data_IF_898019939929
#
_entry.id   IF_898019939929
#
_cell.length_a   1.000
_cell.length_b   1.000
_cell.length_c   1.000
_cell.angle_alpha   90.00
_cell.angle_beta   90.00
_cell.angle_gamma   90.00
#
_symmetry.space_group_name_H-M   'P 1'
#
loop_
_entity.id
_entity.type
_entity.pdbx_description
1 polymer ?
#
# COMPACT_ATOMS: atom_id res chain seq x y z
N UNK A 1 -54.92 -11.85 10.75
CA UNK A 1 -54.82 -10.79 11.63
C UNK A 1 -53.51 -10.57 12.29
N UNK A 2 -52.97 -9.57 11.87
CA UNK A 2 -51.83 -8.90 12.64
C UNK A 2 -50.34 -10.26 12.77
N UNK A 3 -49.01 -9.50 11.85
CA UNK A 3 -47.97 -9.71 12.25
C UNK A 3 -47.22 -8.54 11.72
N UNK A 4 -47.38 -7.31 13.18
CA UNK A 4 -46.53 -6.28 12.89
C UNK A 4 -45.38 -6.14 12.55
N UNK A 5 -44.81 -5.63 11.57
CA UNK A 5 -43.55 -5.35 11.27
C UNK A 5 -42.62 -4.14 12.30
N UNK A 6 -41.75 -4.22 12.40
CA UNK A 6 -40.34 -3.35 13.10
C UNK A 6 -40.09 -2.41 12.56
N UNK A 7 -40.46 -1.07 12.46
CA UNK A 7 -39.96 0.36 11.69
C UNK A 7 -38.24 0.46 12.14
N UNK A 8 -38.02 0.82 11.09
CA UNK A 8 -36.91 1.37 11.53
C UNK A 8 -36.48 3.05 11.93
N UNK A 9 -35.66 3.22 12.45
CA UNK A 9 -35.63 4.86 12.59
C UNK A 9 -34.88 5.84 11.87
N UNK A 10 -35.44 6.69 11.53
CA UNK A 10 -35.06 7.73 10.72
C UNK A 10 -33.83 8.23 11.11
N UNK A 11 -32.69 8.08 10.55
CA UNK A 11 -31.24 8.69 10.84
C UNK A 11 -30.81 10.37 10.88
N UNK A 12 -31.66 11.50 11.66
CA UNK A 12 -31.40 12.70 11.54
C UNK A 12 -30.09 13.10 11.32
N UNK A 13 -30.41 13.86 10.33
CA UNK A 13 -29.27 14.62 9.83
C UNK A 13 -29.01 16.21 10.28
N UNK A 14 -28.25 16.04 11.17
CA UNK A 14 -27.72 17.51 12.09
C UNK A 14 -26.84 18.29 10.99
N UNK A 15 -27.17 19.66 10.74
CA UNK A 15 -27.35 20.49 9.78
C UNK A 15 -25.93 21.46 10.97
N UNK A 16 -24.84 21.29 10.73
CA UNK A 16 -23.71 22.66 11.11
C UNK A 16 -24.49 24.13 10.84
N UNK A 17 -24.31 25.12 11.08
CA UNK A 17 -24.45 26.45 11.01
C UNK A 17 -23.34 27.00 10.42
N UNK A 18 -23.88 27.95 9.29
CA UNK A 18 -23.24 29.06 9.23
C UNK A 18 -21.97 29.67 9.32
N UNK A 19 -21.16 29.66 8.11
CA UNK A 19 -20.04 30.21 8.16
C UNK A 19 -20.41 31.74 7.96
N UNK A 20 -19.63 32.61 9.58
CA UNK A 20 -19.82 34.45 9.30
C UNK A 20 -19.20 34.67 8.48
N UNK A 21 -18.97 35.59 7.20
CA UNK A 21 -18.58 35.71 6.47
C UNK A 21 -18.32 37.75 6.93
N UNK A 22 -17.56 37.95 7.93
CA UNK A 22 -17.18 39.14 7.84
C UNK A 22 -16.44 39.80 6.93
N UNK A 23 -16.77 40.85 5.91
CA UNK A 23 -16.46 42.45 5.62
C UNK A 23 -15.37 42.64 5.52
N UNK A 24 -14.07 43.09 4.53
CA UNK A 24 -14.28 43.74 3.33
C UNK A 24 -14.26 45.31 3.83
N UNK A 25 -13.47 45.98 3.71
CA UNK A 25 -13.48 47.61 3.78
C UNK A 25 -12.99 47.86 5.35
N UNK A 26 -12.50 48.94 5.55
CA UNK A 26 -11.58 49.98 5.13
C UNK A 26 -10.37 50.32 5.88
N UNK A 27 -9.34 50.83 5.08
CA UNK A 27 -9.05 52.06 5.09
C UNK A 27 -7.84 52.27 4.40
N UNK A 28 -7.01 52.41 3.56
CA UNK A 28 -6.17 53.00 2.73
C UNK A 28 -6.27 54.78 3.13
N UNK A 29 -5.89 55.45 3.79
CA UNK A 29 -6.10 56.36 3.92
C UNK A 29 -4.95 57.64 3.67
N UNK A 30 -5.09 57.98 2.73
CA UNK A 30 -4.59 58.71 1.66
C UNK A 30 -4.52 60.48 2.39
N UNK A 31 -3.08 60.63 2.80
CA UNK A 31 -2.60 62.07 3.01
C UNK A 31 -1.41 62.60 2.24
N UNK A 32 -1.50 63.44 1.78
CA UNK A 32 -0.87 64.39 0.48
C UNK A 32 -0.50 65.34 1.25
N UNK A 33 0.93 66.05 0.90
CA UNK A 33 1.42 67.47 0.80
C UNK A 33 1.83 67.86 2.37
N UNK A 34 2.90 68.73 2.04
CA UNK A 34 3.47 69.37 1.07
C UNK A 34 5.29 69.58 1.43
N UNK A 35 6.15 69.64 0.12
CA UNK A 35 7.33 70.37 0.07
C UNK A 35 8.32 70.70 1.02
N UNK A 36 9.33 69.96 0.55
CA UNK A 36 11.03 70.59 0.77
C UNK A 36 11.24 70.31 -0.22
N UNK A 37 12.22 71.31 -1.08
CA UNK A 37 13.14 71.39 -2.09
C UNK A 37 14.10 71.22 -1.83
N UNK A 38 14.81 69.38 -1.88
CA UNK A 38 16.14 69.24 -1.53
C UNK A 38 17.04 69.52 -3.17
N UNK A 39 18.15 70.08 -2.60
CA UNK A 39 18.91 70.41 -3.49
C UNK A 39 19.87 69.18 -3.92
N UNK A 40 20.18 68.90 -5.55
CA UNK A 40 21.04 68.00 -5.61
C UNK A 40 22.33 67.90 -4.96
N UNK A 41 22.55 66.76 -4.14
CA UNK A 41 23.65 66.87 -3.82
C UNK A 41 25.54 66.53 -5.31
N UNK A 42 26.23 67.64 -4.78
CA UNK A 42 27.21 66.76 -5.86
C UNK A 42 27.73 65.84 -6.10
N UNK A 43 27.95 65.14 -6.84
CA UNK A 43 28.75 63.69 -7.45
C UNK A 43 30.16 63.96 -6.78
N UNK A 44 30.15 63.38 -5.26
CA UNK A 44 31.26 62.91 -4.95
C UNK A 44 31.82 61.77 -5.06
N UNK A 45 33.03 61.75 -6.15
CA UNK A 45 33.29 60.79 -7.21
C UNK A 45 34.73 59.91 -5.98
N UNK A 46 33.98 59.43 -5.31
CA UNK A 46 34.31 58.61 -4.20
C UNK A 46 35.75 57.39 -5.47
N UNK A 47 37.01 57.47 -5.09
CA UNK A 47 37.85 57.21 -5.87
C UNK A 47 37.95 55.16 -5.23
N UNK A 48 37.20 54.70 -6.50
CA UNK A 48 37.41 52.88 -6.24
C UNK A 48 38.81 52.59 -5.19
N UNK A 49 38.90 51.91 -4.55
CA UNK A 49 40.16 50.98 -4.09
C UNK A 49 40.23 50.33 -5.35
N UNK A 50 41.68 50.33 -5.74
CA UNK A 50 41.96 49.59 -6.42
C UNK A 50 42.40 47.68 -6.27
N UNK A 51 42.43 47.90 -4.68
CA UNK A 51 42.59 46.68 -4.42
C UNK A 51 41.11 45.46 -4.40
N UNK A 52 40.12 46.30 -3.97
CA UNK A 52 38.85 45.93 -4.11
C UNK A 52 37.94 45.45 -5.56
N UNK A 53 38.61 45.83 -6.51
CA UNK A 53 38.60 45.85 -7.99
C UNK A 53 39.06 44.76 -8.42
N UNK A 54 40.89 44.57 -7.69
CA UNK A 54 41.14 43.33 -8.17
C UNK A 54 40.51 41.84 -7.55
N UNK A 55 39.91 41.97 -6.73
CA UNK A 55 39.44 41.10 -5.54
C UNK A 55 38.35 40.57 -6.27
N UNK A 56 37.39 41.25 -6.81
CA UNK A 56 36.41 41.15 -7.62
C UNK A 56 36.41 40.24 -9.11
N UNK A 57 37.86 41.23 -9.36
CA UNK A 57 37.74 40.05 -10.46
C UNK A 57 38.11 37.90 -9.87
N UNK A 58 39.25 38.06 -8.93
CA UNK A 58 39.37 37.10 -8.41
C UNK A 58 38.15 35.64 -8.22
N UNK A 59 37.15 36.70 -7.43
CA UNK A 59 36.28 35.92 -7.14
C UNK A 59 34.88 35.80 -8.16
N UNK A 60 34.85 36.67 -9.11
CA UNK A 60 33.96 36.34 -10.65
C UNK A 60 34.26 35.30 -11.28
N UNK A 61 35.86 34.42 -11.35
CA UNK A 61 36.75 34.14 -12.14
C UNK A 61 36.86 32.60 -11.26
N UNK A 62 36.20 32.66 -9.95
CA UNK A 62 36.01 31.56 -9.01
C UNK A 62 35.12 30.95 -9.46
N UNK A 63 33.74 32.64 -9.67
CA UNK A 63 32.08 31.68 -9.74
C UNK A 63 32.51 31.21 -10.44
N UNK A 64 32.79 31.69 -11.89
CA UNK A 64 32.51 30.70 -13.61
C UNK A 64 32.90 29.57 -12.93
N UNK A 65 34.11 29.21 -13.00
CA UNK A 65 34.76 28.04 -12.63
C UNK A 65 34.08 26.90 -11.91
N UNK A 66 33.05 27.06 -11.08
CA UNK A 66 32.15 26.84 -10.18
C UNK A 66 30.68 26.68 -11.29
N UNK A 67 30.37 27.83 -11.66
CA UNK A 67 29.46 27.28 -12.53
C UNK A 67 29.60 25.93 -13.78
N UNK A 68 30.93 26.50 -14.62
CA UNK A 68 31.09 25.21 -15.47
C UNK A 68 31.36 24.11 -14.93
N UNK A 69 32.06 23.89 -13.62
CA UNK A 69 31.82 22.61 -12.79
C UNK A 69 30.27 21.84 -12.74
N UNK A 70 29.70 22.73 -12.34
CA UNK A 70 28.33 22.42 -11.66
C UNK A 70 27.40 22.10 -13.16
N UNK A 71 27.73 22.64 -14.51
CA UNK A 71 26.84 22.65 -15.64
C UNK A 71 25.46 23.58 -15.90
N UNK A 72 25.84 24.61 -14.95
CA UNK A 72 24.99 25.83 -14.86
C UNK A 72 24.95 26.35 -16.42
N UNK A 73 23.36 26.22 -16.72
CA UNK A 73 22.58 26.85 -17.96
C UNK A 73 23.20 28.67 -18.15
N UNK A 74 23.28 29.03 -19.31
CA UNK A 74 23.78 30.52 -19.31
C UNK A 74 23.04 31.54 -18.71
N UNK A 75 22.10 31.27 -18.02
CA UNK A 75 21.14 32.46 -17.62
C UNK A 75 21.64 32.20 -16.14
N UNK A 76 21.51 31.31 -15.66
CA UNK A 76 22.57 30.83 -14.12
C UNK A 76 23.92 31.53 -13.91
N UNK A 77 24.47 31.35 -15.48
CA UNK A 77 25.85 32.06 -15.32
C UNK A 77 26.06 33.52 -14.86
N UNK A 78 25.01 34.04 -15.97
CA UNK A 78 24.46 35.48 -16.01
C UNK A 78 24.23 36.33 -14.63
N UNK A 79 23.22 35.07 -13.92
CA UNK A 79 22.56 35.58 -12.62
C UNK A 79 24.06 35.38 -11.50
N UNK A 80 24.22 34.22 -11.66
CA UNK A 80 25.68 34.39 -10.61
C UNK A 80 26.87 35.29 -10.80
N UNK A 81 27.06 35.60 -11.93
CA UNK A 81 28.29 36.81 -12.20
C UNK A 81 27.39 37.99 -11.72
N UNK A 82 26.05 38.30 -12.12
CA UNK A 82 25.61 39.79 -11.25
C UNK A 82 25.62 39.56 -9.61
N UNK A 83 25.23 38.12 -9.02
CA UNK A 83 25.33 37.81 -7.84
C UNK A 83 26.66 38.30 -7.73
N UNK A 84 27.94 38.18 -7.75
CA UNK A 84 29.34 38.12 -7.10
C UNK A 84 29.56 40.10 -7.24
N UNK A 85 29.16 40.73 -8.17
CA UNK A 85 29.27 41.85 -8.14
C UNK A 85 28.32 43.10 -7.16
N UNK A 86 27.28 42.28 -6.81
CA UNK A 86 26.73 42.84 -5.70
C UNK A 86 26.98 43.10 -4.43
N UNK A 87 26.15 44.07 -3.38
CA UNK A 87 26.83 44.01 -1.94
C UNK A 87 26.91 43.53 -1.02
N UNK A 88 27.67 42.74 -0.01
CA UNK A 88 27.23 41.64 0.58
C UNK A 88 25.82 41.65 1.39
N UNK A 89 25.53 43.17 1.84
CA UNK A 89 23.81 42.52 2.43
C UNK A 89 23.39 42.25 1.36
N UNK A 90 22.89 42.88 -0.41
CA UNK A 90 22.14 42.57 -1.24
C UNK A 90 22.12 40.95 -1.44
N UNK A 91 23.52 40.42 -1.06
CA UNK A 91 23.50 38.94 -1.56
C UNK A 91 22.38 38.30 -0.18
N UNK A 92 22.69 39.09 1.18
CA UNK A 92 21.37 37.71 2.35
C UNK A 92 20.42 38.24 1.92
N UNK A 93 19.92 39.36 1.49
CA UNK A 93 18.32 39.56 0.93
C UNK A 93 18.08 38.63 -0.30
N UNK A 94 18.89 38.53 -1.46
CA UNK A 94 18.78 38.23 -1.99
C UNK A 94 18.39 36.16 -2.42
N UNK A 95 19.50 35.62 -1.27
CA UNK A 95 19.78 34.16 -0.84
C UNK A 95 18.55 33.79 -0.04
N UNK A 96 17.76 35.14 0.80
CA UNK A 96 16.57 34.29 1.86
C UNK A 96 15.34 34.93 0.71
N UNK A 97 15.21 35.91 -0.42
CA UNK A 97 14.28 36.00 -1.17
C UNK A 97 14.01 34.53 -1.95
N UNK A 98 15.15 33.99 -2.51
CA UNK A 98 15.46 32.55 -2.97
C UNK A 98 14.94 31.94 -2.57
N UNK A 99 15.09 31.22 -1.30
CA UNK A 99 15.06 30.33 -0.44
C UNK A 99 13.25 30.21 -0.08
N UNK A 100 12.64 31.71 0.09
CA UNK A 100 11.58 31.71 0.29
C UNK A 100 10.80 31.31 -1.44
N UNK A 101 11.19 31.68 -2.27
CA UNK A 101 10.67 31.45 -3.42
C UNK A 101 10.55 29.70 -3.88
N UNK A 102 11.98 29.02 -3.53
CA UNK A 102 12.06 27.46 -3.48
C UNK A 102 10.99 27.04 -2.49
N UNK A 103 11.18 27.58 -1.04
CA UNK A 103 9.71 27.26 -0.02
C UNK A 103 8.52 26.91 -1.06
N UNK A 104 7.86 28.18 -1.77
CA UNK A 104 6.58 28.44 -2.46
C UNK A 104 6.69 27.32 -3.49
N UNK A 105 7.52 26.96 -3.97
CA UNK A 105 7.70 26.20 -5.21
C UNK A 105 7.12 24.53 -4.69
N UNK A 106 8.17 24.51 -3.47
CA UNK A 106 8.11 23.15 -2.92
C UNK A 106 6.66 22.77 -2.60
N UNK A 107 6.06 23.90 -1.78
CA UNK A 107 5.02 23.96 -1.25
C UNK A 107 3.83 23.43 -2.84
N UNK A 108 3.66 24.51 -3.67
CA UNK A 108 2.94 23.92 -4.89
C UNK A 108 3.31 22.70 -5.27
N UNK A 109 4.52 22.09 -5.21
CA UNK A 109 4.96 20.64 -5.68
C UNK A 109 4.17 19.53 -4.35
N UNK A 110 4.32 20.04 -3.34
CA UNK A 110 3.69 19.05 -2.36
C UNK A 110 1.93 19.53 -2.21
N UNK A 111 1.48 20.52 -2.74
CA UNK A 111 0.04 20.30 -2.90
C UNK A 111 -0.42 19.96 -4.39
N UNK A 112 0.31 19.84 -5.41
CA UNK A 112 -0.10 19.48 -6.62
C UNK A 112 0.54 17.73 -6.43
N UNK A 113 0.92 17.23 -5.74
CA UNK A 113 1.16 15.80 -5.83
C UNK A 113 -0.25 15.05 -5.47
N UNK A 114 -0.47 13.85 -6.35
CA UNK A 114 -1.50 13.44 -6.15
C UNK A 114 -1.48 12.26 -5.53
N UNK A 115 -3.14 11.94 -4.78
CA UNK A 115 -2.79 11.26 -3.40
C UNK A 115 -2.50 9.59 -4.14
N UNK A 116 -2.05 9.19 -3.36
CA UNK A 116 -1.31 8.02 -2.86
C UNK A 116 -2.35 6.95 -3.98
N UNK A 117 -1.98 6.10 -4.51
CA UNK A 117 -3.17 4.97 -5.05
C UNK A 117 -1.96 3.72 -5.11
N UNK A 118 -3.09 2.52 -4.45
CA UNK A 118 -2.30 1.05 -4.94
C UNK A 118 -2.13 0.80 -6.35
N UNK A 119 -0.69 0.73 -6.99
CA UNK A 119 -0.35 0.57 -8.00
C UNK A 119 -1.04 -0.80 -8.79
N UNK A 120 -0.89 -0.72 -9.87
CA UNK A 120 -1.70 -2.52 -10.77
C UNK A 120 -0.47 -3.70 -10.49
N UNK A 121 0.95 -2.87 -10.41
CA UNK A 121 2.05 -3.81 -9.63
C UNK A 121 1.71 -4.61 -8.46
N UNK A 122 1.80 -3.74 -7.72
CA UNK A 122 1.41 -3.81 -6.34
C UNK A 122 -0.09 -4.68 -6.27
N UNK A 123 -1.02 -4.51 -6.32
CA UNK A 123 -2.70 -5.24 -6.64
C UNK A 123 -1.90 -6.64 -7.26
N UNK A 124 -1.27 -6.65 -8.36
CA UNK A 124 -1.18 -8.48 -8.91
C UNK A 124 -0.25 -8.98 -7.61
N UNK A 125 0.76 -8.07 -6.99
CA UNK A 125 1.59 -9.35 -6.22
C UNK A 125 0.59 -9.58 -4.43
N UNK A 126 -0.64 -8.40 -4.59
CA UNK A 126 -1.57 -8.71 -3.29
C UNK A 126 -2.02 -10.17 -3.50
N UNK A 127 -2.44 -9.84 -4.70
CA UNK A 127 -3.77 -11.32 -5.23
C UNK A 127 -2.84 -12.59 -5.43
N UNK A 128 -1.38 -12.40 -5.55
CA UNK A 128 -0.98 -13.58 -5.69
C UNK A 128 -0.02 -14.06 -4.34
N UNK A 129 0.02 -13.02 -3.34
CA UNK A 129 0.50 -13.99 -2.17
C UNK A 129 -1.12 -13.84 -1.10
N UNK A 130 -2.03 -13.64 -1.52
CA UNK A 130 -3.53 -13.94 -1.14
C UNK A 130 -3.60 -15.44 -0.90
N UNK A 131 -3.37 -15.68 -2.57
CA UNK A 131 -3.70 -17.11 -2.87
C UNK A 131 -2.76 -17.55 -2.24
N UNK A 132 -1.59 -17.64 -2.41
CA UNK A 132 -0.24 -18.38 -1.61
C UNK A 132 -0.54 -18.28 -0.16
N UNK A 133 -1.27 -17.47 0.29
CA UNK A 133 -1.65 -17.33 2.07
C UNK A 133 -2.51 -18.78 2.23
N UNK A 134 -3.84 -18.26 1.51
CA UNK A 134 -4.97 -19.09 1.19
C UNK A 134 -4.73 -20.68 1.26
N UNK A 135 -3.60 -20.86 0.30
CA UNK A 135 -2.95 -22.40 -0.28
C UNK A 135 -2.24 -23.45 1.04
N UNK A 136 -1.94 -22.44 2.00
CA UNK A 136 -0.85 -22.94 3.17
C UNK A 136 -1.48 -23.97 3.68
N UNK A 137 -0.52 -24.76 4.25
CA UNK A 137 -1.24 -26.16 5.17
C UNK A 137 -0.56 -25.63 6.62
N UNK A 138 -0.47 -24.53 6.55
CA UNK A 138 0.37 -24.34 8.23
C UNK A 138 -0.75 -23.09 8.47
N UNK A 139 -1.95 -22.85 7.41
CA UNK A 139 -3.05 -22.07 7.91
C UNK A 139 -3.62 -22.31 9.10
N UNK A 140 -4.30 -21.77 10.37
CA UNK A 140 -5.01 -22.46 11.23
C UNK A 140 -6.98 -21.54 10.93
N UNK A 141 -6.87 -20.57 10.18
CA UNK A 141 -8.24 -20.21 10.00
C UNK A 141 -8.09 -19.41 8.58
N UNK A 142 -8.77 -19.81 7.66
CA UNK A 142 -9.05 -18.58 6.62
C UNK A 142 -10.03 -17.49 6.60
N UNK A 143 -10.36 -17.37 7.81
CA UNK A 143 -11.41 -15.84 8.35
C UNK A 143 -10.41 -15.42 9.41
N UNK A 144 -10.00 -14.00 9.07
CA UNK A 144 -9.67 -13.32 10.40
C UNK A 144 -8.34 -12.28 10.30
N UNK A 145 -8.18 -11.29 11.44
CA UNK A 145 -7.04 -10.37 11.01
C UNK A 145 -5.51 -11.34 10.74
N UNK A 146 -5.17 -12.09 11.28
CA UNK A 146 -3.95 -13.24 11.41
C UNK A 146 -3.82 -13.24 9.52
N UNK A 147 -4.36 -13.78 9.03
CA UNK A 147 -4.41 -13.79 7.22
C UNK A 147 -3.92 -12.86 6.84
N UNK A 148 -4.18 -11.43 7.19
CA UNK A 148 -4.12 -10.44 6.50
C UNK A 148 -2.85 -9.71 6.91
N UNK A 149 -2.85 -10.05 8.22
CA UNK A 149 -1.28 -9.61 8.80
C UNK A 149 -0.20 -10.27 7.92
N UNK A 150 -0.29 -11.93 7.78
CA UNK A 150 0.42 -12.44 6.92
C UNK A 150 0.86 -11.91 5.59
N UNK A 151 0.17 -11.74 5.20
CA UNK A 151 0.17 -10.98 3.48
C UNK A 151 1.11 -9.74 4.00
N UNK A 152 0.60 -8.50 5.02
CA UNK A 152 0.77 -7.50 5.71
C UNK A 152 2.48 -7.10 5.85
N UNK A 153 3.09 -8.42 6.06
CA UNK A 153 4.40 -8.13 6.91
C UNK A 153 5.09 -8.92 5.57
N UNK A 154 4.51 -10.19 4.83
CA UNK A 154 5.34 -10.45 3.32
C UNK A 154 5.74 -8.92 2.52
N UNK A 155 4.61 -8.09 2.36
CA UNK A 155 4.34 -7.06 1.77
C UNK A 155 5.67 -6.19 2.33
N UNK A 156 5.38 -5.85 3.57
CA UNK A 156 6.87 -5.14 4.53
C UNK A 156 8.09 -5.26 4.30
N UNK A 157 8.01 -7.02 3.95
CA UNK A 157 9.75 -7.49 3.87
C UNK A 157 10.22 -7.17 2.68
N UNK A 158 9.64 -7.12 1.47
CA UNK A 158 9.82 -7.41 0.19
C UNK A 158 9.94 -6.16 -0.56
N UNK A 159 8.87 -4.97 0.44
CA UNK A 159 9.25 -3.55 0.19
C UNK A 159 8.64 -3.35 -1.79
N UNK A 160 7.55 -3.95 -2.22
CA UNK A 160 7.02 -3.74 -3.77
C UNK A 160 6.82 -2.38 -4.07
N UNK A 161 6.15 -1.38 -4.84
CA UNK A 161 5.90 -0.06 -5.34
C UNK A 161 5.80 0.90 -4.61
N UNK A 162 5.67 0.22 -3.11
CA UNK A 162 5.77 0.92 -1.97
C UNK A 162 6.35 2.01 -1.42
N UNK A 163 6.18 3.45 -1.42
CA UNK A 163 6.59 4.20 -1.06
C UNK A 163 7.65 4.01 0.19
N UNK A 164 8.54 4.65 0.72
CA UNK A 164 9.35 4.90 1.87
C UNK A 164 8.56 5.31 2.55
N UNK A 165 8.41 4.34 3.50
CA UNK A 165 8.03 5.04 5.04
C UNK A 165 6.12 5.00 5.23
N UNK A 166 5.49 4.40 3.98
CA UNK A 166 4.47 4.18 4.11
C UNK A 166 3.46 4.10 4.89
N UNK A 167 3.99 2.98 6.12
CA UNK A 167 3.85 2.79 7.20
C UNK A 167 3.33 3.92 8.44
N UNK A 168 3.99 5.07 8.55
CA UNK A 168 3.95 5.99 8.90
C UNK A 168 2.52 7.11 8.84
N UNK A 169 2.24 6.77 7.32
CA UNK A 169 1.27 7.49 6.77
C UNK A 169 -0.13 6.80 6.95
N UNK A 170 -1.40 6.83 8.06
CA UNK A 170 -1.84 5.78 8.50
C UNK A 170 -3.64 5.84 6.86
N UNK A 171 -3.53 7.07 6.28
CA UNK A 171 -4.18 6.88 5.15
C UNK A 171 -3.69 6.12 3.82
N UNK A 172 -2.67 6.05 3.93
CA UNK A 172 -2.26 5.41 2.68
C UNK A 172 -1.64 4.15 3.09
N UNK A 173 -1.59 3.45 4.20
CA UNK A 173 -1.21 2.35 4.88
C UNK A 173 -2.46 1.48 4.63
N UNK A 174 -3.73 2.80 5.03
CA UNK A 174 -5.15 1.83 5.64
C UNK A 174 -5.27 1.21 3.76
N UNK A 175 -5.12 2.26 2.79
CA UNK A 175 -5.68 1.84 1.15
C UNK A 175 -5.07 0.47 0.78
N UNK A 176 -3.66 0.24 1.38
CA UNK A 176 -2.76 -1.41 1.13
C UNK A 176 -3.56 -2.46 2.28
N UNK A 177 -3.98 -2.21 3.41
CA UNK A 177 -4.74 -2.77 4.01
C UNK A 177 -5.94 -3.51 3.72
N UNK A 178 -6.63 -2.22 3.52
CA UNK A 178 -8.13 -2.57 2.78
C UNK A 178 -8.60 -3.02 1.17
N UNK A 179 -6.92 -3.13 0.37
CA UNK A 179 -6.30 -3.74 -0.73
C UNK A 179 -6.10 -5.38 -0.61
N UNK A 180 -5.46 -5.36 0.82
CA UNK A 180 -5.33 -7.07 1.03
C UNK A 180 -7.08 -6.90 1.28
N UNK A 181 -7.24 -7.13 2.16
CA UNK A 181 -8.44 -7.61 2.58
C UNK A 181 -9.69 -7.76 1.51
N UNK A 182 -10.37 -6.86 0.73
CA UNK A 182 -10.94 -6.86 -0.98
C UNK A 182 -10.67 -8.18 -1.33
N UNK A 183 -8.95 -8.47 -1.78
CA UNK A 183 -8.47 -9.64 -2.11
C UNK A 183 -8.52 -11.06 -1.91
N UNK A 184 -8.56 -10.75 -0.29
CA UNK A 184 -9.29 -12.04 0.52
C UNK A 184 -10.77 -12.22 0.39
N UNK A 185 -11.08 -11.08 0.42
CA UNK A 185 -12.90 -11.43 0.14
C UNK A 185 -13.12 -11.95 -1.17
N UNK A 186 -12.60 -11.37 -1.89
CA UNK A 186 -13.30 -11.62 -3.63
C UNK A 186 -12.62 -12.98 -4.14
N UNK A 187 -11.11 -13.54 -3.62
CA UNK A 187 -10.75 -14.72 -3.78
C UNK A 187 -11.66 -16.20 -3.13
N UNK A 188 -11.78 -15.59 -1.79
CA UNK A 188 -12.87 -16.43 -1.60
C UNK A 188 -14.57 -16.93 -1.72
N UNK A 189 -14.55 -15.51 -2.05
CA UNK A 189 -16.34 -15.71 -2.82
C UNK A 189 -15.83 -16.34 -4.11
N UNK A 190 -14.81 -16.66 -4.85
CA UNK A 190 -14.27 -17.18 -6.46
C UNK A 190 -14.56 -18.52 -5.89
N UNK A 191 -13.55 -18.49 -4.68
CA UNK A 191 -13.14 -20.40 -4.34
C UNK A 191 -14.47 -20.77 -4.16
N UNK A 192 -15.39 -20.29 -2.81
CA UNK A 192 -16.80 -20.95 -2.67
C UNK A 192 -17.51 -21.71 -3.71
N UNK A 193 -17.68 -20.72 -4.65
CA UNK A 193 -18.72 -20.30 -5.81
C UNK A 193 -18.23 -21.74 -6.95
N UNK A 194 -16.90 -21.67 -6.87
CA UNK A 194 -16.22 -22.87 -7.57
C UNK A 194 -16.48 -23.99 -6.78
N UNK A 195 -15.58 -24.48 -5.26
CA UNK A 195 -16.47 -25.69 -4.79
C UNK A 195 -17.69 -25.93 -5.19
N UNK A 196 -18.19 -24.85 -5.01
CA UNK A 196 -19.98 -25.35 -5.32
C UNK A 196 -20.43 -25.88 -6.31
N UNK A 197 -19.73 -25.86 -7.64
CA UNK A 197 -20.33 -26.20 -8.82
C UNK A 197 -18.92 -27.14 -9.41
N UNK A 198 -18.10 -27.53 -8.39
CA UNK A 198 -17.41 -29.02 -9.10
C UNK A 198 -18.33 -30.33 -7.94
N UNK A 199 -18.96 -29.68 -7.05
CA UNK A 199 -19.98 -30.74 -6.40
C UNK A 199 -21.02 -31.15 -7.37
N UNK A 200 -21.93 -30.49 -7.95
CA UNK A 200 -22.66 -30.94 -9.16
C UNK A 200 -22.10 -31.16 -10.29
N UNK A 201 -20.53 -30.86 -10.79
CA UNK A 201 -19.79 -31.53 -11.67
C UNK A 201 -19.36 -32.77 -11.55
N UNK A 202 -19.17 -33.71 -10.43
CA UNK A 202 -18.15 -34.37 -9.68
C UNK A 202 -16.68 -34.21 -10.32
N UNK A 203 -16.46 -33.09 -10.57
CA UNK A 203 -14.98 -32.72 -10.39
C UNK A 203 -14.21 -33.35 -9.98
N UNK A 204 -12.84 -34.01 -9.98
CA UNK A 204 -11.96 -34.37 -9.49
C UNK A 204 -10.99 -33.65 -8.36
N UNK A 205 -10.52 -33.98 -7.36
CA UNK A 205 -9.85 -32.84 -6.32
C UNK A 205 -8.87 -32.32 -7.15
N UNK A 206 -7.81 -32.68 -7.70
CA UNK A 206 -6.76 -32.11 -8.27
C UNK A 206 -7.45 -30.90 -9.60
N UNK A 207 -7.93 -31.45 -10.77
CA UNK A 207 -8.98 -30.36 -11.55
C UNK A 207 -9.17 -29.08 -10.61
N UNK A 208 -10.32 -29.71 -9.86
CA UNK A 208 -10.54 -28.46 -8.49
C UNK A 208 -9.57 -27.55 -8.44
N UNK A 209 -8.45 -28.19 -7.65
CA UNK A 209 -7.38 -27.61 -7.18
C UNK A 209 -6.69 -26.68 -8.37
N UNK A 210 -6.30 -27.09 -9.44
CA UNK A 210 -5.93 -26.45 -10.51
C UNK A 210 -6.84 -25.30 -11.10
N UNK A 211 -8.16 -25.19 -10.71
CA UNK A 211 -9.29 -24.52 -11.17
C UNK A 211 -9.11 -23.04 -9.88
N UNK A 212 -8.57 -23.74 -8.36
CA UNK A 212 -8.55 -22.48 -7.85
C UNK A 212 -7.16 -21.79 -7.08
N UNK A 213 -6.29 -22.28 -8.15
CA UNK A 213 -5.15 -21.57 -8.41
C UNK A 213 -4.80 -21.26 -9.61
N UNK A 214 -5.63 -20.81 -10.48
CA UNK A 214 -5.84 -20.59 -11.84
C UNK A 214 -5.19 -18.82 -11.51
N UNK A 215 -4.55 -18.56 -12.62
CA UNK A 215 -4.11 -17.05 -12.62
C UNK A 215 -3.26 -16.63 -10.64
N UNK A 216 -2.51 -17.54 -10.57
CA UNK A 216 -1.16 -17.74 -9.55
C UNK A 216 -0.16 -18.32 -9.63
N UNK A 217 1.04 -17.93 -9.36
CA UNK A 217 2.12 -19.07 -9.62
C UNK A 217 2.49 -19.62 -8.80
N UNK A 218 1.22 -20.31 -8.24
CA UNK A 218 1.03 -21.39 -7.21
C UNK A 218 0.84 -23.17 -7.92
N UNK A 219 1.89 -24.15 -7.64
CA UNK A 219 1.69 -25.44 -7.85
C UNK A 219 0.84 -26.01 -6.71
N UNK A 220 -0.11 -27.04 -7.97
CA UNK A 220 -0.97 -27.94 -7.12
C UNK A 220 -0.41 -28.96 -6.43
N UNK A 221 0.02 -29.18 -4.94
CA UNK A 221 0.63 -30.11 -4.07
C UNK A 221 -1.10 -31.08 -3.57
N UNK A 222 -0.15 -31.84 -3.05
CA UNK A 222 -1.02 -33.03 -1.80
C UNK A 222 -1.47 -32.18 -1.06
N UNK A 223 -0.74 -31.27 -0.51
CA UNK A 223 -1.28 -30.68 1.54
C UNK A 223 -2.67 -29.94 0.71
N UNK A 224 -2.58 -28.96 -0.67
CA UNK A 224 -3.69 -28.39 -1.26
C UNK A 224 -4.57 -29.20 -1.69
N UNK A 225 -4.56 -30.31 -2.27
CA UNK A 225 -5.57 -31.20 -2.72
C UNK A 225 -6.28 -31.26 -1.10
N UNK A 226 -5.69 -31.98 0.18
CA UNK A 226 -6.65 -32.01 1.23
C UNK A 226 -7.03 -30.74 1.58
N UNK A 227 -6.70 -29.29 1.30
CA UNK A 227 -7.38 -28.61 2.06
C UNK A 227 -8.80 -28.31 1.27
N UNK A 228 -8.29 -28.91 -0.26
CA UNK A 228 -9.67 -27.81 -1.12
C UNK A 228 -10.87 -29.47 -0.95
N UNK A 229 -10.27 -30.59 -0.65
CA UNK A 229 -11.12 -31.67 0.13
C UNK A 229 -11.95 -31.33 1.37
N UNK A 230 -11.63 -30.63 2.60
CA UNK A 230 -12.37 -30.40 3.35
C UNK A 230 -12.86 -29.03 3.40
N UNK A 231 -12.64 -28.18 2.77
CA UNK A 231 -13.80 -27.26 2.00
C UNK A 231 -14.38 -27.55 1.29
N UNK A 232 -14.78 -28.90 0.27
CA UNK A 232 -15.71 -28.98 -0.35
C UNK A 232 -16.77 -30.34 0.77
N UNK A 233 -16.06 -30.85 1.34
CA UNK A 233 -16.89 -31.83 2.69
C UNK A 233 -17.58 -30.55 2.88
N UNK A 234 -17.26 -29.58 3.62
CA UNK A 234 -18.20 -28.21 4.24
C UNK A 234 -19.52 -28.27 3.79
N UNK A 235 -19.01 -27.73 2.43
CA UNK A 235 -20.06 -27.44 1.41
C UNK A 235 -20.97 -28.63 0.89
N UNK A 236 -20.50 -30.04 0.79
CA UNK A 236 -21.60 -31.40 1.09
C UNK A 236 -22.12 -31.41 2.44
N UNK A 237 -22.01 -31.00 3.75
CA UNK A 237 -22.23 -31.53 4.76
C UNK A 237 -23.25 -29.97 5.36
N UNK A 238 -22.89 -28.85 5.32
CA UNK A 238 -23.59 -28.03 6.03
C UNK A 238 -24.19 -26.59 4.90
N UNK A 239 -23.69 -27.28 3.42
CA UNK A 239 -24.63 -26.56 2.35
C UNK A 239 -23.63 -25.24 1.85
N UNK A 240 -24.27 -23.96 1.57
CA UNK A 240 -24.10 -23.10 0.74
C UNK A 240 -24.44 -21.57 1.68
N UNK A 241 -23.77 -21.22 2.61
CA UNK A 241 -24.42 -20.75 3.89
C UNK A 241 -23.30 -19.02 3.69
N UNK A 242 -23.98 -18.50 4.53
CA UNK A 242 -22.96 -17.20 4.47
C UNK A 242 -22.28 -17.05 5.48
N UNK A 243 -22.24 -18.36 6.86
CA UNK A 243 -21.09 -18.30 7.38
C UNK A 243 -20.31 -19.55 6.87
N UNK A 244 -20.11 -20.06 6.10
CA UNK A 244 -19.60 -21.27 5.19
C UNK A 244 -18.04 -20.69 5.43
N UNK A 245 -17.43 -19.67 5.38
CA UNK A 245 -16.27 -19.63 6.28
C UNK A 245 -15.61 -19.85 7.18
N UNK A 246 -16.66 -19.77 8.26
CA UNK A 246 -16.78 -19.94 9.72
C UNK A 246 -16.69 -20.94 9.92
N UNK A 247 -17.79 -22.13 9.34
CA UNK A 247 -17.90 -23.37 8.76
C UNK A 247 -16.60 -24.07 8.73
N UNK A 248 -15.84 -23.82 7.93
CA UNK A 248 -14.44 -24.11 7.18
C UNK A 248 -13.48 -24.25 8.56
N UNK A 249 -13.46 -23.05 8.62
CA UNK A 249 -12.65 -22.57 10.44
C UNK A 249 -12.75 -23.69 11.53
N UNK A 250 -14.39 -23.50 11.93
CA UNK A 250 -14.70 -24.39 13.20
C UNK A 250 -13.85 -25.80 12.36
N UNK A 251 -14.71 -26.47 11.59
CA UNK A 251 -13.93 -27.90 11.39
C UNK A 251 -12.71 -27.74 11.28
N UNK A 252 -11.12 -27.36 10.75
CA UNK A 252 -9.80 -27.06 10.83
C UNK A 252 -9.83 -26.99 12.94
N UNK A 253 -10.44 -26.02 13.07
CA UNK A 253 -10.23 -26.44 15.02
C UNK A 253 -10.46 -27.78 15.24
N UNK A 254 -11.48 -28.17 15.03
CA UNK A 254 -11.94 -29.55 15.37
C UNK A 254 -10.89 -30.65 14.98
N UNK A 255 -10.54 -30.50 13.86
CA UNK A 255 -9.19 -31.41 13.45
C UNK A 255 -7.84 -31.30 14.05
N UNK A 256 -7.74 -29.86 14.76
CA UNK A 256 -7.04 -30.05 15.24
C UNK A 256 -6.70 -30.38 16.84
N UNK A 257 -8.34 -29.81 17.27
CA UNK A 257 -8.40 -30.49 18.81
C UNK A 257 -8.31 -31.97 18.94
N UNK A 258 -9.06 -32.48 17.82
CA UNK A 258 -9.64 -34.11 17.53
C UNK A 258 -7.51 -34.56 17.76
N UNK A 259 -6.64 -33.83 17.28
CA UNK A 259 -5.41 -34.44 17.32
C UNK A 259 -4.84 -33.87 18.68
N UNK A 260 -5.46 -33.38 19.78
CA UNK A 260 -4.63 -33.40 20.90
C UNK A 260 -3.28 -32.83 21.52
N UNK A 261 -2.56 -32.56 22.16
CA UNK A 261 -1.16 -32.51 22.08
C UNK A 261 -0.40 -33.99 22.29
N UNK A 262 1.09 -32.98 21.93
CA UNK A 262 2.32 -33.95 21.96
C UNK A 262 2.73 -34.37 20.17
N UNK A 263 4.07 -34.88 20.60
CA UNK A 263 5.03 -34.84 19.48
C UNK A 263 4.08 -35.47 18.13
N UNK A 264 3.25 -36.24 18.31
CA UNK A 264 2.42 -36.82 17.51
C UNK A 264 1.73 -36.19 16.60
N UNK A 265 1.13 -34.64 17.21
CA UNK A 265 0.10 -33.89 17.12
C UNK A 265 0.09 -33.93 15.57
N UNK A 266 0.94 -33.39 14.81
CA UNK A 266 0.89 -33.15 13.24
C UNK A 266 0.74 -34.19 12.27
N UNK A 267 1.55 -35.48 13.07
CA UNK A 267 1.44 -36.81 11.97
C UNK A 267 -0.23 -37.14 12.22
N UNK A 268 -1.73 -36.82 13.50
CA UNK A 268 -2.99 -36.97 13.64
C UNK A 268 -3.45 -36.37 12.80
N UNK A 269 -2.79 -34.67 12.83
CA UNK A 269 -3.83 -33.82 11.76
C UNK A 269 -3.41 -34.44 10.56
N UNK A 270 -2.44 -34.46 10.41
CA UNK A 270 -2.44 -35.26 8.28
C UNK A 270 -3.08 -36.26 8.13
N UNK A 271 -2.97 -37.29 9.01
CA UNK A 271 -3.90 -38.39 8.86
C UNK A 271 -5.32 -38.09 8.15
N UNK A 272 -5.51 -36.99 9.57
CA UNK A 272 -7.00 -36.82 9.42
C UNK A 272 -7.18 -35.96 7.92
N UNK A 273 -6.28 -35.22 7.55
CA UNK A 273 -6.25 -34.31 6.29
C UNK A 273 -6.55 -35.59 4.77
N UNK A 274 -5.73 -36.58 4.99
CA UNK A 274 -5.42 -37.52 3.81
C UNK A 274 -6.83 -38.36 3.83
N UNK A 275 -7.23 -38.96 5.02
CA UNK A 275 -8.50 -39.02 5.28
C UNK A 275 -9.99 -38.76 4.51
N UNK A 276 -10.18 -37.20 4.71
CA UNK A 276 -10.86 -36.66 3.97
C UNK A 276 -10.48 -36.53 2.58
N UNK A 277 -9.27 -36.40 1.70
CA UNK A 277 -8.53 -36.94 0.54
C UNK A 277 -9.38 -37.90 0.20
N UNK A 278 -9.28 -39.03 0.83
CA UNK A 278 -9.56 -40.28 0.52
C UNK A 278 -11.19 -40.54 -0.04
N UNK A 279 -12.16 -40.00 1.22
CA UNK A 279 -13.52 -39.71 1.08
C UNK A 279 -13.78 -38.58 -0.54
N UNK A 280 -13.26 -37.83 -0.54
CA UNK A 280 -13.31 -37.16 -1.77
C UNK A 280 -12.76 -37.44 -2.97
N UNK A 281 -11.80 -38.22 -3.30
CA UNK A 281 -11.26 -39.17 -4.39
C UNK A 281 -12.02 -40.41 -4.81
N UNK A 282 -12.94 -40.96 -3.48
CA UNK A 282 -14.38 -41.98 -3.87
C UNK A 282 -15.35 -41.80 -4.27
N UNK A 283 -15.74 -40.13 -4.08
CA UNK A 283 -16.99 -39.37 -3.98
C UNK A 283 -16.90 -39.03 -5.74
N UNK A 284 -15.80 -38.38 -6.19
CA UNK A 284 -15.62 -37.58 -7.44
C UNK A 284 -14.66 -38.41 -8.16
N UNK A 285 -14.04 -39.14 -8.14
CA UNK A 285 -13.14 -39.88 -8.77
C UNK A 285 -11.80 -39.16 -8.42
N UNK A 286 -10.51 -40.80 -8.77
CA UNK A 286 -9.25 -40.38 -8.89
C UNK A 286 -8.60 -39.63 -10.08
N UNK A 287 -8.03 -38.12 -9.96
CA UNK A 287 -7.53 -37.89 -10.73
C UNK A 287 -5.68 -38.75 -11.29
N UNK A 288 -5.28 -38.71 -12.48
CA UNK A 288 -3.91 -39.38 -12.68
C UNK A 288 -2.86 -38.28 -11.93
N UNK A 289 -2.09 -39.38 -11.22
CA UNK A 289 -1.22 -39.09 -10.28
C UNK A 289 -0.36 -37.64 -10.00
N UNK A 290 -0.58 -36.87 -8.59
CA UNK A 290 -0.12 -35.73 -8.30
C UNK A 290 1.50 -35.56 -8.28
N UNK A 291 1.78 -35.12 -9.59
CA UNK A 291 3.40 -34.77 -9.78
C UNK A 291 4.24 -34.38 -8.66
N UNK A 292 3.21 -32.85 -8.18
CA UNK A 292 4.66 -32.30 -6.72
C UNK A 292 4.60 -32.55 -6.22
N UNK A 293 5.10 -33.14 -5.06
CA UNK A 293 5.18 -32.95 -3.77
C UNK A 293 5.82 -31.39 -3.44
N UNK A 294 6.28 -30.92 -3.98
CA UNK A 294 6.82 -29.50 -3.68
C UNK A 294 6.26 -27.98 -3.72
N UNK A 295 5.63 -27.28 -2.82
CA UNK A 295 5.30 -26.35 -4.06
C UNK A 295 6.36 -25.29 -4.70
N UNK A 296 5.58 -24.32 -4.98
CA UNK A 296 6.30 -23.31 -6.28
C UNK A 296 7.06 -22.50 -4.80
N UNK A 297 7.80 -21.78 -5.14
CA UNK A 297 9.43 -21.23 -4.47
C UNK A 297 8.12 -20.00 -3.43
N UNK A 298 7.33 -19.56 -4.43
CA UNK A 298 6.68 -18.72 -3.36
C UNK A 298 5.67 -19.32 -2.58
N UNK A 299 5.10 -20.29 -2.73
CA UNK A 299 4.37 -21.13 -1.30
C UNK A 299 5.40 -21.61 -0.54
N UNK A 300 6.49 -22.08 -0.53
CA UNK A 300 7.52 -22.55 0.50
C UNK A 300 7.61 -20.95 1.39
N UNK A 301 8.43 -19.76 0.56
CA UNK A 301 8.77 -18.80 1.33
C UNK A 301 7.21 -18.20 2.12
N UNK A 302 6.17 -18.32 1.65
CA UNK A 302 4.84 -18.34 2.37
C UNK A 302 4.99 -19.45 3.75
N UNK A 303 4.39 -20.39 3.21
CA UNK A 303 4.39 -21.44 4.48
C UNK A 303 5.79 -21.65 5.42
N UNK A 304 7.02 -21.26 4.80
CA UNK A 304 8.23 -21.15 5.49
C UNK A 304 7.67 -19.22 6.80
N UNK A 305 7.12 -18.42 6.39
CA UNK A 305 7.17 -17.38 6.86
C UNK A 305 5.52 -18.01 7.78
N UNK A 306 4.49 -18.62 7.91
CA UNK A 306 3.55 -19.05 8.39
C UNK A 306 3.83 -19.65 9.53
N UNK A 307 4.57 -20.71 9.20
CA UNK A 307 5.26 -21.54 10.04
C UNK A 307 6.04 -21.16 10.91
N UNK A 308 6.89 -20.26 11.18
CA UNK A 308 7.85 -19.23 11.72
C UNK A 308 6.98 -17.99 12.74
N UNK A 309 5.61 -17.65 12.81
CA UNK A 309 4.87 -16.62 13.08
C UNK A 309 3.71 -17.31 13.73
N UNK A 310 4.11 -18.86 13.68
CA UNK A 310 2.99 -19.69 14.72
C UNK A 310 3.11 -20.15 15.50
#
# INVERSE_FOLDING_TARGET
>A
MDTSSPIRPARKRTRGPDEDNSNFEEDLNNSVAPGVAEQPPSPSTAAIDPLLLLENQNLTTYARHCAAKKKLRPEQVTELDSFVGEMPLHHQIRLFAEMLSISNKLDKIVTATPEWTVSKGLQTNIDSYVVAVLLSSSLHAYKGETTTDHVLEILKKHRFDMPPGIENNCADWKKIVTAVQESFTARRATWKKTLKASVSAKTNIYDLAVSLTKKSNCTVTLELCTRVALMRAVIVSKGDSATYWDDVDNELVEIHKQAGSGADKKDRITRAFRALLRSDKETYGDAAFIESEVGSELQVMVDEHISNAS
#
